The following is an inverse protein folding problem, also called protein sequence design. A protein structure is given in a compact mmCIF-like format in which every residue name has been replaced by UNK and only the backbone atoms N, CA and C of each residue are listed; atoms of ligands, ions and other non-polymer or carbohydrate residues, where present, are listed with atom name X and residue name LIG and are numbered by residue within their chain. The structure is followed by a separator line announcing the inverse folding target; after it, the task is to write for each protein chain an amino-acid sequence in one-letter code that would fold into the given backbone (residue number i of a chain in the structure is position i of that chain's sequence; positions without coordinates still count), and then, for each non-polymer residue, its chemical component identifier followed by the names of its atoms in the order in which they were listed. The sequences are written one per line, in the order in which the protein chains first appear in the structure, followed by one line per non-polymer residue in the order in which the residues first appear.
data_IF_915857407145
#
_entry.id   IF_915857407145
#
_cell.length_a   1.000
_cell.length_b   1.000
_cell.length_c   1.000
_cell.angle_alpha   90.00
_cell.angle_beta   90.00
_cell.angle_gamma   90.00
#
_symmetry.space_group_name_H-M   'P 1'
#
loop_
_entity.id
_entity.type
_entity.pdbx_description
1 polymer ?
#
# COMPACT_ATOMS: atom_id res chain seq x y z
N UNK A 1 -24.42 19.00 -3.35
CA UNK A 1 -23.29 18.63 -2.34
C UNK A 1 -22.19 18.24 -3.34
N UNK A 2 -20.82 18.74 -3.49
CA UNK A 2 -19.83 18.62 -3.57
C UNK A 2 -19.12 18.39 -2.22
N UNK A 3 -19.03 17.18 -1.81
CA UNK A 3 -17.64 17.30 -0.37
C UNK A 3 -16.65 16.76 -0.98
N UNK A 4 -16.14 17.89 -0.80
CA UNK A 4 -14.02 17.81 -0.85
C UNK A 4 -13.66 17.18 0.64
N UNK A 5 -12.63 16.30 0.34
CA UNK A 5 -12.69 15.46 1.46
C UNK A 5 -12.48 16.26 2.68
N UNK A 6 -12.53 15.98 4.25
CA UNK A 6 -12.00 16.39 5.10
C UNK A 6 -10.84 17.06 5.41
N UNK A 7 -10.30 16.23 4.81
CA UNK A 7 -8.55 16.94 5.29
C UNK A 7 -8.69 17.87 4.64
N UNK A 8 -8.98 18.20 2.96
CA UNK A 8 -8.80 19.56 2.08
C UNK A 8 -9.58 20.22 2.48
N UNK A 9 -10.95 19.69 2.96
CA UNK A 9 -11.77 20.93 3.39
C UNK A 9 -11.25 21.85 4.93
N UNK A 10 -10.62 20.76 5.77
CA UNK A 10 -9.96 21.78 6.69
C UNK A 10 -8.97 22.71 6.36
N UNK A 11 -7.91 21.96 5.44
CA UNK A 11 -7.20 22.67 5.52
C UNK A 11 -7.36 24.46 4.61
N UNK A 12 -8.38 24.27 3.53
CA UNK A 12 -8.85 25.50 3.00
C UNK A 12 -9.41 26.30 4.21
N UNK A 13 -10.00 25.78 4.67
CA UNK A 13 -11.31 26.45 6.36
C UNK A 13 -9.55 27.08 7.03
N UNK A 14 -8.70 26.53 7.04
CA UNK A 14 -7.35 26.98 8.07
C UNK A 14 -6.82 28.07 7.39
N UNK A 15 -7.18 28.62 5.67
CA UNK A 15 -6.49 29.19 5.25
C UNK A 15 -5.29 29.24 4.66
N UNK A 16 -5.59 27.68 3.86
CA UNK A 16 -4.26 27.06 3.21
C UNK A 16 -5.34 27.67 1.51
N UNK A 17 -4.41 27.79 0.91
CA UNK A 17 -4.55 27.91 -0.77
C UNK A 17 -5.11 26.30 -0.89
N UNK A 18 -6.50 26.74 -1.65
CA UNK A 18 -6.98 25.54 -2.42
C UNK A 18 -6.11 24.79 -2.94
N UNK A 19 -5.52 25.67 -3.80
CA UNK A 19 -4.02 24.64 -4.80
C UNK A 19 -3.69 24.03 -4.03
N UNK A 20 -3.20 24.63 -3.02
CA UNK A 20 -1.75 23.79 -2.15
C UNK A 20 -2.61 22.56 -1.67
N UNK A 21 -3.77 22.76 -1.16
CA UNK A 21 -4.06 21.62 -0.47
C UNK A 21 -4.54 20.18 -1.59
N UNK A 22 -4.75 20.83 -2.63
CA UNK A 22 -5.00 19.42 -3.76
C UNK A 22 -3.54 19.30 -4.01
N UNK A 23 -2.52 19.83 -4.20
CA UNK A 23 -1.17 19.01 -4.46
C UNK A 23 -0.71 18.32 -3.29
N UNK A 24 -1.03 18.61 -1.83
CA UNK A 24 -1.04 17.71 -0.92
C UNK A 24 -1.53 16.11 -1.03
N UNK A 25 -3.02 16.26 -1.48
CA UNK A 25 -4.08 15.09 -1.67
C UNK A 25 -3.08 14.53 -2.41
N UNK A 26 -2.91 14.72 -3.58
CA UNK A 26 -2.25 14.07 -4.85
C UNK A 26 -0.99 13.08 -4.54
N UNK A 27 -0.32 13.93 -3.90
CA UNK A 27 0.88 13.06 -3.18
C UNK A 27 0.61 12.31 -2.15
N UNK A 28 0.00 11.91 -1.63
CA UNK A 28 -0.27 11.32 -0.58
C UNK A 28 -1.20 10.07 -1.35
N UNK A 29 -2.13 10.62 -2.01
CA UNK A 29 -2.49 9.42 -3.21
C UNK A 29 -1.62 8.71 -3.99
N UNK A 30 -0.44 9.40 -4.43
CA UNK A 30 0.25 8.66 -4.96
C UNK A 30 1.66 7.98 -4.29
N UNK A 31 1.36 8.40 -2.73
CA UNK A 31 2.82 8.04 -1.46
C UNK A 31 1.36 6.06 -1.06
N UNK A 32 0.25 6.34 -0.99
CA UNK A 32 -0.24 5.21 -0.54
C UNK A 32 -0.36 4.22 -1.36
N UNK A 33 -0.75 5.03 -3.05
CA UNK A 33 -0.86 3.46 -4.02
C UNK A 33 0.15 2.90 -4.23
N UNK A 34 1.37 3.79 -4.61
CA UNK A 34 2.60 3.85 -4.46
C UNK A 34 2.94 2.77 -3.33
N UNK A 35 3.37 3.02 -1.70
CA UNK A 35 3.66 2.38 -0.90
C UNK A 35 2.95 0.90 -0.37
N UNK A 36 1.82 0.79 -0.98
CA UNK A 36 1.10 -0.25 -0.53
C UNK A 36 1.60 -1.38 -2.34
N UNK A 37 1.19 -0.82 -3.52
CA UNK A 37 1.76 -1.74 -4.51
C UNK A 37 2.97 -2.44 -4.16
N UNK A 38 4.16 -1.32 -3.81
CA UNK A 38 5.20 -1.86 -3.95
C UNK A 38 5.33 -2.86 -2.27
N UNK A 39 4.59 -2.68 -1.70
CA UNK A 39 4.35 -3.23 -0.18
C UNK A 39 4.08 -4.89 -0.53
N UNK A 40 2.74 -4.83 -1.34
CA UNK A 40 2.01 -6.32 -1.89
C UNK A 40 3.10 -6.95 -2.67
N UNK A 41 3.67 -6.20 -3.63
CA UNK A 41 4.81 -6.79 -4.73
C UNK A 41 5.52 -7.62 -3.75
N UNK A 42 6.41 -6.75 -3.21
CA UNK A 42 7.60 -7.57 -2.15
C UNK A 42 7.22 -8.36 -0.77
N UNK A 43 5.80 -8.61 -0.44
CA UNK A 43 5.39 -9.14 0.46
C UNK A 43 4.97 -10.24 -0.83
N UNK A 44 4.55 -10.50 -1.96
CA UNK A 44 4.33 -11.65 -2.78
C UNK A 44 5.55 -12.19 -2.91
N UNK A 45 6.69 -11.29 -3.12
CA UNK A 45 7.81 -12.10 -4.04
C UNK A 45 8.67 -12.45 -2.76
N UNK A 46 8.80 -12.28 -1.82
CA UNK A 46 9.17 -12.77 -0.49
C UNK A 46 8.96 -14.16 -0.04
N UNK A 47 7.29 -13.99 0.23
CA UNK A 47 6.53 -15.23 0.53
C UNK A 47 6.57 -16.53 -0.94
N UNK A 48 7.10 -15.79 -2.21
CA UNK A 48 6.99 -16.95 -3.20
C UNK A 48 8.66 -17.35 -2.77
N UNK A 49 9.61 -16.65 -2.78
CA UNK A 49 10.59 -17.30 -2.91
C UNK A 49 11.27 -17.95 -1.59
N UNK A 50 10.81 -17.81 -0.89
CA UNK A 50 10.89 -18.49 1.02
C UNK A 50 9.82 -19.80 0.70
N UNK A 51 8.59 -19.86 -0.15
CA UNK A 51 8.12 -21.76 -0.07
C UNK A 51 8.41 -22.25 -1.82
N UNK A 52 9.23 -21.77 -2.49
CA UNK A 52 9.71 -22.01 -3.55
C UNK A 52 11.18 -22.54 -3.61
N UNK A 53 11.51 -23.62 -4.02
CA UNK A 53 12.64 -24.23 -3.34
C UNK A 53 13.44 -23.60 -5.16
N UNK A 54 14.69 -23.80 -5.18
CA UNK A 54 15.70 -23.29 -6.82
C UNK A 54 15.75 -24.40 -7.81
N UNK A 55 14.59 -25.66 -7.49
CA UNK A 55 14.25 -26.49 -8.71
C UNK A 55 12.71 -26.29 -8.83
N UNK A 56 11.58 -24.91 -9.01
CA UNK A 56 10.33 -24.95 -8.86
C UNK A 56 9.54 -25.75 -8.01
N UNK A 57 9.77 -26.18 -7.45
CA UNK A 57 9.07 -26.95 -6.17
C UNK A 57 8.60 -26.67 -5.49
N UNK A 58 7.31 -26.27 -5.18
CA UNK A 58 6.52 -25.75 -3.78
C UNK A 58 6.93 -27.03 -2.61
N UNK A 59 7.83 -26.12 -2.03
CA UNK A 59 8.32 -27.02 -0.68
C UNK A 59 6.98 -27.32 0.46
N UNK A 60 6.03 -28.46 0.14
CA UNK A 60 4.92 -28.62 1.25
C UNK A 60 5.54 -28.54 2.54
N UNK A 61 6.67 -29.04 2.28
CA UNK A 61 6.93 -29.05 3.99
C UNK A 61 7.49 -27.84 4.76
N UNK A 62 7.18 -26.95 4.38
CA UNK A 62 7.35 -25.60 4.85
C UNK A 62 5.42 -25.30 5.44
N UNK A 63 4.21 -25.50 4.56
CA UNK A 63 2.94 -25.34 4.59
C UNK A 63 2.73 -26.76 5.53
N UNK A 64 2.92 -27.74 6.01
CA UNK A 64 2.67 -28.55 6.38
C UNK A 64 2.94 -28.00 7.93
N UNK A 65 2.07 -27.09 8.63
CA UNK A 65 1.81 -26.90 9.75
C UNK A 65 1.82 -28.05 10.52
N UNK A 66 3.30 -27.84 11.64
CA UNK A 66 3.13 -28.52 12.90
C UNK A 66 2.18 -28.85 13.44
N UNK A 67 1.38 -29.94 13.02
CA UNK A 67 -0.02 -30.57 13.91
C UNK A 67 1.04 -31.42 15.11
N UNK A 68 0.74 -30.53 15.91
CA UNK A 68 0.70 -30.70 17.49
C UNK A 68 -0.44 -30.73 17.87
#
# INVERSE_FOLDING_TARGET
LVALPGMMTGQILSGVDPVEAVKYQILIMFLIAGGTGFGALTAVLAAAARITDGRHRLRLDRLAAKRG
#
